data_IF_436063988437
#
_entry.id   IF_436063988437
#
_cell.length_a   1.000
_cell.length_b   1.000
_cell.length_c   1.000
_cell.angle_alpha   90.00
_cell.angle_beta   90.00
_cell.angle_gamma   90.00
#
_symmetry.space_group_name_H-M   'P 1'
#
loop_
_entity.id
_entity.type
_entity.pdbx_description
1 polymer ?
#
# COMPACT_ATOMS: atom_id res chain seq x y z
N UNK A 1 17.68 -0.45 6.24
CA UNK A 1 17.30 0.83 5.10
C UNK A 1 16.05 0.66 4.39
N UNK A 2 15.64 -0.62 3.98
CA UNK A 2 14.19 -0.83 3.15
C UNK A 2 13.03 -1.36 4.20
N UNK A 3 13.52 -2.79 5.24
CA UNK A 3 12.94 -3.11 6.49
C UNK A 3 12.20 -1.79 7.54
N UNK A 4 13.27 -0.49 7.47
CA UNK A 4 12.47 0.39 8.58
C UNK A 4 11.71 1.46 8.02
N UNK A 5 11.42 1.77 6.68
CA UNK A 5 9.98 2.57 6.53
C UNK A 5 8.89 2.39 6.88
N UNK A 6 8.94 0.97 6.60
CA UNK A 6 7.63 -0.12 6.56
C UNK A 6 7.47 -0.26 8.40
N UNK A 7 8.19 -0.37 9.13
CA UNK A 7 8.00 -0.69 10.45
C UNK A 7 8.16 0.85 11.44
N UNK A 8 8.49 1.94 10.66
CA UNK A 8 8.37 3.13 11.32
C UNK A 8 6.90 3.52 11.18
N UNK A 9 6.42 3.25 10.02
CA UNK A 9 5.11 3.58 9.53
C UNK A 9 4.09 2.85 10.48
N UNK A 10 4.17 1.94 10.72
CA UNK A 10 3.43 0.76 11.39
C UNK A 10 3.47 1.85 12.97
N UNK A 11 4.88 2.10 13.06
CA UNK A 11 4.52 2.35 14.85
C UNK A 11 4.08 3.78 14.83
N UNK A 12 4.32 4.70 13.91
CA UNK A 12 3.67 5.52 13.59
C UNK A 12 2.22 5.76 13.64
N UNK A 13 1.66 4.62 12.89
CA UNK A 13 0.26 4.97 13.14
C UNK A 13 0.05 4.12 14.54
N UNK A 14 0.28 3.21 15.38
CA UNK A 14 0.21 3.07 16.54
C UNK A 14 0.08 3.81 17.61
N UNK A 15 1.35 4.66 17.72
CA UNK A 15 1.87 5.61 18.44
C UNK A 15 1.11 6.64 18.41
N UNK A 16 1.90 7.60 17.22
CA UNK A 16 1.52 8.88 17.17
C UNK A 16 -0.15 8.98 16.67
N UNK A 17 -0.92 8.27 15.43
CA UNK A 17 -2.06 8.32 15.23
C UNK A 17 -2.92 7.50 15.97
N UNK A 18 -2.80 6.97 17.18
CA UNK A 18 -3.11 6.20 18.20
C UNK A 18 -4.51 5.17 17.36
N UNK A 19 -4.22 4.69 16.13
CA UNK A 19 -5.40 3.17 15.52
C UNK A 19 -5.07 2.26 16.00
N UNK A 20 -6.44 2.00 16.47
CA UNK A 20 -6.33 0.45 16.47
C UNK A 20 -5.41 -1.10 16.25
N UNK A 21 -4.81 -1.46 16.90
CA UNK A 21 -4.19 -2.44 16.88
C UNK A 21 -4.95 -3.58 15.27
N UNK A 22 -6.02 -3.84 15.00
CA UNK A 22 -7.11 -4.28 13.97
C UNK A 22 -6.15 -3.52 12.99
N UNK A 23 -6.52 -2.22 13.12
CA UNK A 23 -6.46 -1.10 11.79
C UNK A 23 -5.02 -0.94 11.56
N UNK A 24 -3.80 -0.97 12.30
CA UNK A 24 -2.72 -0.98 12.00
C UNK A 24 -1.99 -2.66 11.23
N UNK A 25 -2.91 -3.83 11.87
CA UNK A 25 -2.87 -4.82 11.42
C UNK A 25 -2.92 -5.18 10.03
N UNK A 26 -4.01 -4.27 9.71
CA UNK A 26 -5.14 -4.76 8.61
C UNK A 26 -4.08 -3.71 7.13
N UNK A 27 -3.22 -2.98 7.86
CA UNK A 27 -1.98 -1.72 6.74
C UNK A 27 -0.99 -2.42 6.85
N UNK A 28 -0.89 -3.41 7.80
CA UNK A 28 0.80 -4.34 7.65
C UNK A 28 -0.02 -5.17 6.66
N UNK A 29 -0.87 -5.90 6.36
CA UNK A 29 -0.78 -7.05 5.49
C UNK A 29 -0.95 -6.50 3.74
N UNK A 30 -1.47 -5.52 4.17
CA UNK A 30 -1.69 -4.64 2.61
C UNK A 30 -0.06 -3.99 2.06
N UNK A 31 0.60 -3.47 3.27
CA UNK A 31 2.02 -2.95 2.79
C UNK A 31 3.12 -3.94 2.54
N UNK A 32 3.01 -5.12 3.31
CA UNK A 32 3.66 -6.43 2.76
C UNK A 32 3.16 -7.23 1.87
N UNK A 33 1.87 -6.69 1.08
CA UNK A 33 1.47 -7.74 -0.35
C UNK A 33 2.58 -6.67 -1.20
N UNK A 34 2.81 -5.13 -1.06
CA UNK A 34 3.14 -3.99 -1.78
C UNK A 34 5.13 -4.28 -1.71
N UNK A 35 5.17 -4.63 -0.87
CA UNK A 35 7.15 -4.99 -0.27
C UNK A 35 6.88 -6.14 -1.14
N UNK A 36 6.27 -7.60 -1.09
CA UNK A 36 6.60 -8.48 -1.91
C UNK A 36 6.51 -8.11 -3.46
N UNK A 37 5.40 -7.41 -3.99
CA UNK A 37 5.29 -7.12 -5.49
C UNK A 37 6.86 -6.30 -6.00
N UNK A 38 7.15 -5.04 -4.57
CA UNK A 38 8.38 -4.36 -5.52
C UNK A 38 9.40 -5.53 -5.48
N UNK A 39 9.74 -6.61 -4.32
CA UNK A 39 11.03 -7.38 -4.35
C UNK A 39 10.64 -8.72 -5.50
N UNK A 40 9.64 -8.76 -5.78
CA UNK A 40 9.97 -9.72 -7.23
C UNK A 40 10.02 -8.71 -8.57
N UNK A 41 9.74 -7.96 -8.45
CA UNK A 41 10.27 -6.47 -9.60
C UNK A 41 11.52 -6.27 -9.65
N UNK A 42 12.39 -6.08 -8.83
CA UNK A 42 13.44 -6.01 -8.12
C UNK A 42 13.29 -4.25 -8.20
N UNK A 43 12.10 -4.17 -7.70
CA UNK A 43 11.96 -2.50 -7.13
C UNK A 43 12.28 -2.10 -5.59
N UNK A 44 12.13 -1.19 -4.91
CA UNK A 44 12.48 -0.48 -4.04
C UNK A 44 11.08 0.66 -3.45
N UNK A 45 10.67 0.90 -2.58
CA UNK A 45 9.91 2.07 -2.00
C UNK A 45 10.39 3.51 -2.43
N UNK A 46 11.71 4.00 -2.83
CA UNK A 46 12.06 5.22 -3.74
C UNK A 46 12.12 5.11 -5.17
N UNK A 47 12.10 4.02 -6.04
CA UNK A 47 13.07 3.94 -6.99
C UNK A 47 11.73 3.44 -7.80
N UNK A 48 10.11 3.09 -7.07
CA UNK A 48 9.34 2.71 -8.34
C UNK A 48 8.82 4.37 -8.79
N UNK A 49 7.91 4.14 -9.80
CA UNK A 49 6.97 4.81 -10.52
C UNK A 49 5.67 4.70 -10.07
N UNK A 50 4.96 6.01 -10.51
CA UNK A 50 3.83 6.19 -10.37
C UNK A 50 3.11 5.39 -11.54
N UNK A 51 3.77 4.88 -12.75
CA UNK A 51 2.68 4.28 -13.94
C UNK A 51 3.11 2.66 -12.86
N UNK A 52 3.81 2.46 -12.57
CA UNK A 52 3.61 0.95 -11.61
C UNK A 52 3.29 0.60 -10.86
N UNK A 53 2.39 1.75 -10.08
CA UNK A 53 1.03 1.71 -9.06
C UNK A 53 -0.21 1.44 -9.84
N UNK A 54 0.04 1.33 -11.19
CA UNK A 54 -1.30 0.65 -11.88
C UNK A 54 -1.27 -0.52 -12.27
N UNK A 55 -0.05 -1.50 -12.71
CA UNK A 55 0.81 -2.41 -12.68
C UNK A 55 0.36 -3.33 -11.41
N UNK A 56 0.90 -2.83 -10.37
CA UNK A 56 0.36 -3.24 -8.96
C UNK A 56 -0.59 -3.70 -8.84
N UNK A 57 -2.23 -2.85 -9.04
CA UNK A 57 -2.91 -2.97 -8.96
C UNK A 57 -3.97 -4.03 -10.01
N UNK A 58 -2.99 -3.71 -10.96
CA UNK A 58 -3.55 -5.12 -12.05
C UNK A 58 -3.26 -6.34 -11.55
N UNK A 59 -1.84 -6.14 -10.62
CA UNK A 59 -1.42 -7.87 -10.29
C UNK A 59 -2.28 -8.22 -8.96
N UNK A 60 -2.48 -7.47 -8.39
CA UNK A 60 -3.36 -7.94 -7.17
C UNK A 60 -4.86 -8.64 -7.80
N UNK A 61 -5.55 -7.79 -9.13
CA UNK A 61 -6.49 -8.26 -10.00
C UNK A 61 -6.13 -10.13 -10.35
N UNK A 62 -4.81 -10.29 -10.10
CA UNK A 62 -4.52 -11.78 -11.09
C UNK A 62 -3.50 -11.36 -12.13
N UNK A 63 -3.59 -9.91 -12.54
CA UNK A 63 -2.74 -10.48 -14.16
C UNK A 63 -0.87 -10.82 -13.47
N UNK A 64 -1.02 -11.78 -14.06
CA UNK A 64 0.73 -12.44 -13.99
C UNK A 64 1.17 -13.10 -12.80
N UNK A 65 -0.19 -13.32 -11.91
CA UNK A 65 -0.40 -13.99 -10.24
C UNK A 65 -1.91 -14.27 -10.04
N UNK A 66 -1.76 -15.22 -10.77
CA UNK A 66 -3.62 -15.91 -10.57
C UNK A 66 -3.32 -16.51 -9.18
N UNK A 67 -2.64 -16.94 -8.56
CA UNK A 67 -3.07 -17.70 -7.22
C UNK A 67 -3.11 -16.29 -6.03
N UNK A 68 -2.58 -14.93 -6.13
CA UNK A 68 -2.83 -14.22 -5.12
C UNK A 68 -3.74 -13.18 -5.42
N UNK A 69 -4.28 -13.27 -6.10
CA UNK A 69 -6.48 -12.23 -6.46
C UNK A 69 -6.57 -12.16 -5.38
N UNK A 70 -7.05 -10.79 -5.32
CA UNK A 70 -7.74 -10.63 -4.08
C UNK A 70 -9.22 -9.49 -4.31
N UNK A 71 -10.01 -9.38 -3.37
CA UNK A 71 -11.44 -8.82 -4.05
C UNK A 71 -11.35 -7.49 -4.17
N UNK A 72 -11.77 -6.95 -4.13
CA UNK A 72 -11.85 -5.39 -5.09
C UNK A 72 -11.58 -4.60 -3.55
N UNK A 73 -12.36 -4.81 -2.76
CA UNK A 73 -12.62 -4.15 -1.22
C UNK A 73 -11.09 -4.13 -0.46
N UNK A 74 -10.49 -5.53 -0.42
CA UNK A 74 -9.18 -5.78 -0.36
C UNK A 74 -8.44 -4.61 -0.81
N UNK A 75 -8.38 -4.07 -2.03
CA UNK A 75 -7.59 -3.58 -3.41
C UNK A 75 -7.75 -2.42 -2.89
N UNK A 76 -9.31 -2.25 -2.67
CA UNK A 76 -9.28 -0.38 -2.20
C UNK A 76 -8.67 -0.15 -0.85
N UNK A 77 -8.48 -0.98 0.14
CA UNK A 77 -7.86 -0.42 1.08
C UNK A 77 -6.64 -1.05 1.45
N UNK A 78 -6.18 -1.52 0.41
CA UNK A 78 -4.62 -1.34 0.00
C UNK A 78 -4.39 -0.45 -1.01
N UNK A 79 -4.83 0.65 -1.45
CA UNK A 79 -4.80 1.76 -2.16
C UNK A 79 -4.57 2.96 -1.23
N UNK A 80 -5.73 2.96 -0.13
CA UNK A 80 -5.80 4.26 0.72
C UNK A 80 -4.34 3.72 1.60
N UNK A 81 -3.62 2.32 2.15
CA UNK A 81 -2.60 2.54 2.54
C UNK A 81 -1.75 2.94 2.10
N UNK A 82 -1.63 2.24 0.91
CA UNK A 82 -0.28 3.21 -0.16
C UNK A 82 -0.27 4.34 0.27
N UNK A 83 -1.48 5.27 -0.19
CA UNK A 83 -1.32 6.62 -0.21
C UNK A 83 -0.84 7.16 0.83
N UNK A 84 -1.21 6.76 2.18
CA UNK A 84 -1.36 7.10 3.53
C UNK A 84 0.13 6.80 3.40
N UNK A 85 1.44 5.80 3.62
CA UNK A 85 2.13 5.10 3.35
C UNK A 85 3.04 6.24 3.09
N UNK A 86 2.72 6.71 1.59
CA UNK A 86 3.76 7.68 0.90
C UNK A 86 3.33 9.15 1.21
N UNK A 87 2.47 9.36 1.93
CA UNK A 87 2.51 10.30 2.61
C UNK A 87 3.01 10.65 3.62
N UNK A 88 3.25 9.72 4.61
CA UNK A 88 4.46 10.00 5.58
C UNK A 88 5.42 9.67 5.52
N UNK A 89 5.85 8.89 3.83
CA UNK A 89 7.51 8.95 3.33
C UNK A 89 7.94 10.98 2.89
N UNK A 90 6.93 10.69 2.02
CA UNK A 90 6.75 12.40 1.67
C UNK A 90 7.29 13.38 3.30
N UNK A 91 6.83 12.99 4.40
CA UNK A 91 6.63 13.75 5.16
C UNK A 91 8.32 13.68 6.30
N UNK A 92 8.35 12.14 6.57
CA UNK A 92 9.22 11.83 7.35
C UNK A 92 10.94 11.66 6.72
N UNK A 93 10.97 11.80 5.29
CA UNK A 93 12.35 10.85 4.99
C UNK A 93 12.23 11.78 3.27
N UNK A 94 11.29 12.56 3.17
CA UNK A 94 11.46 13.74 1.98
C UNK A 94 11.58 12.81 0.83
N UNK A 95 10.70 11.99 1.13
CA UNK A 95 10.35 10.93 -0.75
C UNK A 95 9.22 11.80 -1.54
N UNK A 96 8.73 11.39 -2.70
CA UNK A 96 8.09 12.05 -3.52
C UNK A 96 6.83 11.23 -3.49
N UNK A 97 6.08 11.50 -2.98
CA UNK A 97 4.75 10.94 -2.91
C UNK A 97 4.17 10.17 -4.74
N UNK A 98 4.45 9.38 -4.96
CA UNK A 98 4.25 8.67 -6.28
C UNK A 98 2.25 8.17 -6.35
N UNK A 99 2.10 7.64 -5.18
CA UNK A 99 0.64 7.19 -4.63
C UNK A 99 -0.64 8.62 -4.92
N UNK A 100 0.17 9.79 -4.89
CA UNK A 100 -0.96 10.79 -4.67
C UNK A 100 -2.36 10.70 -6.36
N UNK A 101 -1.25 9.78 -7.33
CA UNK A 101 -2.40 10.12 -8.32
C UNK A 101 -3.33 8.65 -8.43
N UNK A 102 -2.83 7.95 -7.52
CA UNK A 102 -3.92 6.48 -7.38
C UNK A 102 -5.27 6.22 -6.71
N UNK A 103 -6.45 5.97 -7.38
CA UNK A 103 -7.30 6.22 -6.95
C UNK A 103 -8.44 4.68 -6.90
N UNK A 104 -8.70 4.44 -4.95
CA UNK A 104 -8.79 2.94 -4.91
C UNK A 104 -10.26 3.04 -5.90
N UNK A 105 -10.45 1.44 -5.89
CA UNK A 105 -11.83 0.91 -6.97
C UNK A 105 -12.88 1.30 -6.70
N UNK A 106 -13.85 1.70 -6.99
CA UNK A 106 -14.80 2.15 -6.68
C UNK A 106 -16.05 0.92 -6.44
N UNK A 107 -16.30 0.53 -5.04
CA UNK A 107 -16.78 -0.70 -4.35
C UNK A 107 -18.13 0.11 -4.55
N UNK A 108 -19.19 -0.43 -5.37
CA UNK A 108 -20.58 -0.45 -4.73
C UNK A 108 -21.02 -0.10 -3.02
N UNK A 109 -21.62 0.50 -2.65
CA UNK A 109 -22.24 0.32 -1.66
C UNK A 109 -22.89 -0.47 -0.91
N UNK A 110 -23.08 -1.99 -0.54
CA UNK A 110 -23.94 -2.58 -0.38
C UNK A 110 -25.10 -1.82 -0.02
N UNK A 111 -25.88 -1.60 -0.10
CA UNK A 111 -27.39 -1.29 0.72
C UNK A 111 -27.43 -2.45 2.01
N UNK A 112 -27.66 -1.62 3.06
CA UNK A 112 -28.38 -2.61 4.44
C UNK A 112 -29.65 -3.33 3.87
#
# INVERSE_FOLDING_TARGET
MASDYLSNYLNFLLIEKGLSKNTVAAYRRDLERFAYYLQINKQDWQSIASDDLALYIAWLRGLNNEEFKIGEASIARNVVALRNFYDYLAAEHDLVNIAKSINPPKIPKRLP
#
